data_IF_044694979911
#
_entry.id   IF_044694979911
#
_cell.length_a   1.000
_cell.length_b   1.000
_cell.length_c   1.000
_cell.angle_alpha   90.00
_cell.angle_beta   90.00
_cell.angle_gamma   90.00
#
_symmetry.space_group_name_H-M   'P 1'
#
loop_
_entity.id
_entity.type
_entity.pdbx_description
1 polymer ?
#
# COMPACT_ATOMS: atom_id res chain seq x y z
N UNK A 1 -6.81 0.96 -4.38
CA UNK A 1 -6.27 2.65 -4.91
C UNK A 1 -5.05 3.18 -5.35
N UNK A 2 -4.22 2.33 -4.16
CA UNK A 2 -2.61 2.75 -4.54
C UNK A 2 -2.01 1.59 -5.72
N UNK A 3 -1.92 0.75 -6.17
CA UNK A 3 -1.77 -0.43 -7.10
C UNK A 3 -1.11 0.67 -9.08
N UNK A 4 -1.57 1.65 -9.24
CA UNK A 4 -1.60 2.39 -9.78
C UNK A 4 0.09 3.62 -10.14
N UNK A 5 0.87 2.50 -9.63
CA UNK A 5 2.29 3.42 -9.97
C UNK A 5 3.09 3.34 -11.08
N UNK A 6 3.91 4.71 -11.47
CA UNK A 6 4.93 4.14 -12.75
C UNK A 6 5.71 3.27 -12.28
N UNK A 7 6.05 2.46 -13.24
CA UNK A 7 7.38 1.78 -12.28
C UNK A 7 8.97 2.39 -13.12
N UNK A 8 9.84 2.21 -12.00
CA UNK A 8 10.78 3.23 -12.25
C UNK A 8 12.11 2.29 -12.61
N UNK A 9 12.36 1.21 -11.48
CA UNK A 9 14.06 0.38 -11.70
C UNK A 9 13.00 -0.88 -10.62
N UNK A 10 13.85 -1.50 -10.71
CA UNK A 10 14.43 -2.82 -9.92
C UNK A 10 15.56 -2.79 -9.14
N UNK A 11 15.37 -3.05 -7.80
CA UNK A 11 16.37 -2.85 -6.83
C UNK A 11 16.30 -3.99 -5.94
N UNK A 12 17.49 -4.82 -5.94
CA UNK A 12 17.54 -5.76 -5.14
C UNK A 12 16.29 -7.07 -5.56
N UNK A 13 15.73 -6.86 -6.61
CA UNK A 13 14.56 -7.57 -7.39
C UNK A 13 13.55 -7.41 -6.44
N UNK A 14 13.13 -6.05 -6.17
CA UNK A 14 12.08 -5.35 -5.33
C UNK A 14 11.77 -4.41 -6.47
N UNK A 15 10.69 -4.06 -7.11
CA UNK A 15 10.04 -2.74 -7.66
C UNK A 15 9.98 -1.89 -7.08
N UNK A 16 10.15 -0.79 -7.30
CA UNK A 16 10.44 0.52 -7.17
C UNK A 16 9.48 1.37 -7.79
N UNK A 17 7.90 1.41 -7.34
CA UNK A 17 7.13 2.40 -8.42
C UNK A 17 6.64 3.88 -7.74
N UNK A 18 6.70 4.90 -8.81
CA UNK A 18 5.72 5.86 -7.90
C UNK A 18 4.61 6.20 -8.44
N UNK A 19 4.09 6.81 -7.37
CA UNK A 19 2.61 7.10 -7.87
C UNK A 19 2.24 8.91 -8.20
N UNK A 20 1.37 9.08 -8.80
CA UNK A 20 1.68 10.31 -9.84
C UNK A 20 1.58 11.23 -8.40
N UNK A 21 0.60 10.82 -7.44
CA UNK A 21 0.63 11.93 -6.04
C UNK A 21 1.19 12.44 -5.58
N UNK A 22 2.98 11.55 -5.66
CA UNK A 22 4.33 11.94 -5.08
C UNK A 22 4.61 13.28 -6.12
N UNK A 23 4.40 13.40 -7.47
CA UNK A 23 5.20 14.48 -8.11
C UNK A 23 4.56 15.64 -7.73
N UNK A 24 3.20 15.45 -7.02
CA UNK A 24 2.56 17.16 -6.32
C UNK A 24 4.02 17.23 -5.29
N UNK A 25 3.51 16.24 -4.09
CA UNK A 25 4.82 16.56 -3.03
C UNK A 25 6.41 16.67 -3.41
N UNK A 26 6.83 16.17 -4.70
CA UNK A 26 8.30 16.42 -4.86
C UNK A 26 7.97 17.89 -5.61
N UNK A 27 6.94 18.31 -6.06
CA UNK A 27 6.95 20.15 -6.66
C UNK A 27 6.80 20.66 -5.38
N UNK A 28 5.91 20.67 -4.49
CA UNK A 28 6.26 20.74 -3.08
C UNK A 28 7.26 21.35 -2.39
N UNK A 29 7.96 20.22 -2.15
CA UNK A 29 9.25 20.19 -1.65
C UNK A 29 10.27 20.71 -2.02
N UNK A 30 10.70 20.77 -3.61
CA UNK A 30 11.41 21.79 -4.22
C UNK A 30 11.04 22.99 -3.68
N UNK A 31 9.92 23.56 -4.15
CA UNK A 31 9.47 24.94 -3.72
C UNK A 31 9.75 25.54 -2.67
N UNK A 32 9.12 24.17 -1.61
CA UNK A 32 9.66 24.60 -0.33
C UNK A 32 11.15 24.92 0.22
N UNK A 33 11.88 24.13 -0.14
CA UNK A 33 13.41 24.28 -0.07
C UNK A 33 13.82 25.33 -0.71
N UNK A 34 13.69 25.91 -2.38
CA UNK A 34 14.19 26.42 -2.76
C UNK A 34 13.80 28.39 -2.11
N UNK A 35 12.31 28.13 -2.27
CA UNK A 35 11.99 29.47 -1.52
C UNK A 35 12.34 29.73 -0.45
N UNK A 36 12.37 28.74 0.75
CA UNK A 36 12.42 28.92 2.68
C UNK A 36 13.49 28.82 2.46
N UNK A 37 13.49 27.25 2.75
CA UNK A 37 14.35 27.07 3.40
C UNK A 37 16.01 26.98 3.13
N UNK A 38 16.53 26.43 1.74
CA UNK A 38 17.82 27.09 1.79
C UNK A 38 18.29 28.83 1.62
N UNK A 39 17.35 29.76 1.58
CA UNK A 39 17.16 31.07 1.51
C UNK A 39 17.81 31.53 3.13
N UNK A 40 17.00 31.02 3.70
CA UNK A 40 17.03 31.62 4.99
C UNK A 40 18.32 30.39 5.59
N UNK A 41 18.76 29.77 5.45
CA UNK A 41 20.12 28.48 5.88
C UNK A 41 21.44 29.52 5.17
N UNK A 42 20.69 29.58 4.13
CA UNK A 42 22.30 30.25 3.52
C UNK A 42 22.18 31.46 2.70
N UNK A 43 22.19 32.52 2.96
CA UNK A 43 21.87 33.84 1.87
C UNK A 43 22.86 34.12 0.95
N UNK A 44 22.40 34.65 0.35
CA UNK A 44 23.42 35.83 -0.91
C UNK A 44 23.69 34.66 -1.70
N UNK A 45 22.85 33.68 -2.15
CA UNK A 45 23.23 32.60 -3.15
C UNK A 45 22.12 33.16 -4.24
N UNK A 46 22.53 33.13 -5.99
CA UNK A 46 21.92 33.13 -6.78
C UNK A 46 20.18 32.33 -6.64
N UNK A 47 19.37 33.28 -6.80
CA UNK A 47 17.81 32.38 -7.21
C UNK A 47 17.92 31.21 -7.69
N UNK A 48 18.81 31.20 -9.29
CA UNK A 48 19.17 29.76 -9.98
C UNK A 48 19.80 28.54 -9.00
N UNK A 49 20.16 29.25 -8.09
CA UNK A 49 21.06 27.99 -7.21
C UNK A 49 20.13 27.51 -5.93
N UNK A 50 19.47 28.00 -5.91
CA UNK A 50 18.54 27.75 -4.53
C UNK A 50 16.99 27.00 -5.47
N UNK A 51 17.12 26.51 -6.64
CA UNK A 51 16.48 25.74 -7.61
C UNK A 51 16.98 24.84 -7.57
N UNK A 52 18.26 24.67 -7.93
CA UNK A 52 18.75 23.47 -8.32
C UNK A 52 19.32 22.44 -6.78
N UNK A 53 19.57 23.36 -5.64
CA UNK A 53 19.55 22.85 -4.33
C UNK A 53 18.44 22.32 -3.96
N UNK A 54 17.20 22.54 -4.52
CA UNK A 54 15.90 22.03 -4.53
C UNK A 54 15.40 21.18 -4.62
N UNK A 55 15.91 20.90 -6.16
CA UNK A 55 15.39 19.96 -7.10
C UNK A 55 16.85 18.94 -6.95
N UNK A 56 17.86 19.17 -6.24
CA UNK A 56 18.56 17.68 -5.70
C UNK A 56 18.29 17.43 -4.45
N UNK A 57 18.40 18.56 -3.05
CA UNK A 57 17.27 18.17 -2.02
C UNK A 57 15.75 17.35 -2.17
N UNK A 58 15.13 17.27 -2.85
CA UNK A 58 14.59 16.61 -3.29
C UNK A 58 14.32 15.36 -3.91
N UNK A 59 15.36 15.04 -4.80
CA UNK A 59 16.15 13.76 -5.41
C UNK A 59 16.79 12.91 -4.48
N UNK A 60 17.22 13.42 -3.66
CA UNK A 60 17.84 13.30 -2.46
C UNK A 60 17.32 12.49 -1.10
N UNK A 61 16.11 12.74 -0.66
CA UNK A 61 15.17 13.18 -0.48
C UNK A 61 14.25 11.32 -0.70
N UNK A 62 14.11 11.52 -1.85
CA UNK A 62 13.16 10.22 -2.72
C UNK A 62 14.13 9.19 -2.45
N UNK A 63 15.59 9.14 -2.46
CA UNK A 63 16.84 7.80 -2.41
C UNK A 63 16.66 7.48 -1.14
N UNK A 64 16.39 8.80 -0.02
CA UNK A 64 16.65 8.67 1.54
C UNK A 64 15.37 7.40 1.82
N UNK A 65 14.12 8.00 1.30
CA UNK A 65 12.80 6.77 1.65
C UNK A 65 13.08 5.70 0.77
N UNK A 66 13.28 5.61 -0.42
CA UNK A 66 13.86 4.57 -1.39
C UNK A 66 14.84 3.23 0.11
N UNK A 67 15.93 3.52 0.32
CA UNK A 67 16.53 2.73 1.30
C UNK A 67 16.39 2.72 2.87
N UNK A 68 15.04 3.90 2.99
CA UNK A 68 14.43 3.34 4.55
C UNK A 68 13.74 2.44 3.97
N UNK A 69 12.69 2.40 3.09
CA UNK A 69 11.78 1.21 3.05
C UNK A 69 12.75 0.03 2.21
N UNK A 70 13.35 0.08 1.60
CA UNK A 70 14.46 -1.22 1.11
C UNK A 70 14.72 -2.34 2.16
N UNK A 71 15.68 -1.21 3.35
CA UNK A 71 15.99 -1.63 4.45
C UNK A 71 14.70 -2.37 5.35
N UNK A 72 14.24 -1.80 5.37
CA UNK A 72 12.72 -2.72 5.66
C UNK A 72 12.37 -4.02 5.04
N UNK A 73 12.25 -4.51 3.46
CA UNK A 73 11.97 -5.01 2.71
C UNK A 73 13.07 -5.93 2.57
N UNK A 74 14.30 -5.81 2.97
CA UNK A 74 15.21 -6.74 3.06
C UNK A 74 15.49 -7.77 4.22
N UNK A 75 15.28 -7.18 4.96
CA UNK A 75 15.12 -7.65 6.40
C UNK A 75 13.86 -8.70 7.01
N UNK A 76 12.81 -8.09 6.11
CA UNK A 76 11.39 -8.94 5.82
C UNK A 76 11.64 -10.21 4.87
N UNK A 77 12.55 -9.71 4.01
CA UNK A 77 13.01 -11.46 3.34
C UNK A 77 13.89 -12.58 3.77
N UNK A 78 14.71 -11.79 4.45
CA UNK A 78 15.76 -12.73 5.30
C UNK A 78 14.52 -13.22 6.22
N UNK A 79 13.39 -12.95 7.00
CA UNK A 79 12.65 -13.86 7.47
C UNK A 79 11.50 -14.34 6.70
N UNK A 80 11.71 -14.68 5.48
CA UNK A 80 10.18 -15.80 4.55
C UNK A 80 9.24 -14.51 4.73
N UNK A 81 9.30 -13.63 4.54
CA UNK A 81 7.79 -12.50 4.52
C UNK A 81 8.18 -11.44 3.30
N UNK A 82 7.42 -12.35 2.18
CA UNK A 82 6.88 -11.98 0.97
C UNK A 82 6.58 -10.72 0.85
N UNK A 83 7.62 -9.63 0.14
CA UNK A 83 7.07 -8.51 -0.02
C UNK A 83 6.92 -8.72 -1.68
N UNK A 84 6.39 -7.17 -2.49
CA UNK A 84 6.49 -7.59 -3.64
C UNK A 84 6.87 -6.20 -4.61
N UNK A 85 7.21 -5.31 -3.67
CA UNK A 85 7.85 -3.89 -4.06
C UNK A 85 7.72 -2.47 -2.89
N UNK A 86 8.65 -1.29 -3.62
CA UNK A 86 7.81 0.23 -2.62
C UNK A 86 7.32 0.68 -3.58
N UNK A 87 6.12 1.02 -3.11
CA UNK A 87 5.23 2.22 -3.87
C UNK A 87 5.65 3.57 -2.92
N UNK A 88 6.15 4.63 -3.98
CA UNK A 88 5.97 5.90 -3.16
C UNK A 88 5.01 6.92 -3.63
N UNK A 89 4.00 7.66 -2.28
CA UNK A 89 2.95 7.96 -2.43
C UNK A 89 2.91 9.76 -2.37
N UNK A 90 2.15 10.42 -1.99
CA UNK A 90 1.99 11.92 -1.41
C UNK A 90 2.77 11.73 0.53
N UNK A 91 2.07 10.47 1.25
CA UNK A 91 2.39 10.55 2.40
C UNK A 91 3.54 9.83 2.51
N UNK A 92 4.89 9.33 1.61
CA UNK A 92 5.83 9.01 2.29
C UNK A 92 6.24 7.57 1.17
N UNK A 93 7.24 6.95 1.69
CA UNK A 93 7.04 4.96 0.98
C UNK A 93 5.96 4.11 1.80
N UNK A 94 5.38 3.22 0.97
CA UNK A 94 5.16 1.73 1.36
C UNK A 94 5.00 0.73 0.80
N UNK A 95 5.73 -0.16 1.42
CA UNK A 95 6.48 -1.52 1.49
C UNK A 95 5.22 -2.04 1.60
N UNK A 96 4.88 -3.14 -0.03
CA UNK A 96 3.64 -3.60 0.01
C UNK A 96 4.03 -5.41 0.87
N UNK A 97 3.08 -5.91 1.77
CA UNK A 97 3.09 -6.61 2.84
C UNK A 97 2.09 -7.38 2.53
N UNK A 98 2.18 -8.94 2.28
CA UNK A 98 0.80 -9.36 1.78
C UNK A 98 0.71 -10.61 3.39
N UNK A 99 1.70 -10.63 4.43
CA UNK A 99 1.16 -11.47 5.25
C UNK A 99 1.90 -10.74 6.34
N UNK A 100 1.51 -10.84 7.78
CA UNK A 100 2.17 -9.92 8.78
C UNK A 100 3.23 -10.72 9.18
N UNK A 101 3.93 -10.46 9.87
CA UNK A 101 5.41 -10.83 10.37
C UNK A 101 4.69 -11.98 11.35
N UNK A 102 5.19 -13.33 11.43
CA UNK A 102 5.16 -14.53 12.10
C UNK A 102 5.42 -14.44 13.35
N UNK A 103 6.20 -13.51 13.98
CA UNK A 103 6.42 -13.51 15.48
C UNK A 103 7.17 -12.00 15.81
N UNK A 104 6.76 -11.49 16.99
CA UNK A 104 7.37 -10.50 17.37
C UNK A 104 8.73 -10.07 17.13
N UNK A 105 9.40 -10.99 17.43
CA UNK A 105 10.79 -10.58 17.44
C UNK A 105 11.42 -10.16 15.45
N UNK A 106 10.76 -11.05 14.75
CA UNK A 106 10.88 -10.46 13.12
C UNK A 106 10.23 -9.02 13.20
N UNK A 107 9.15 -8.57 13.59
CA UNK A 107 8.68 -7.80 13.13
C UNK A 107 9.45 -6.25 13.94
N UNK A 108 10.05 -6.66 15.42
CA UNK A 108 10.99 -5.58 15.51
C UNK A 108 12.07 -5.32 15.04
N UNK A 109 12.51 -6.53 14.51
CA UNK A 109 14.29 -6.30 13.45
C UNK A 109 13.98 -5.75 12.28
N UNK A 110 12.50 -5.69 11.82
CA UNK A 110 12.29 -5.27 10.33
C UNK A 110 12.26 -3.83 10.11
N UNK A 111 11.21 -3.51 11.59
CA UNK A 111 10.77 -2.20 11.96
C UNK A 111 12.00 -1.52 12.44
N UNK A 112 12.99 -1.87 12.69
CA UNK A 112 14.17 -0.92 12.87
C UNK A 112 14.80 -0.69 11.98
N UNK A 113 15.07 -1.56 10.96
CA UNK A 113 15.59 -1.43 9.76
C UNK A 113 15.91 -0.71 9.21
N UNK A 114 14.19 0.47 8.46
CA UNK A 114 14.83 1.48 8.01
C UNK A 114 14.99 3.00 8.63
N UNK A 115 14.81 2.80 9.92
CA UNK A 115 15.35 3.90 11.01
C UNK A 115 16.85 3.80 11.08
N UNK A 116 17.32 2.57 11.36
CA UNK A 116 18.81 2.12 11.14
C UNK A 116 19.74 2.85 9.87
N UNK A 117 18.85 2.55 9.23
CA UNK A 117 19.64 2.70 7.94
C UNK A 117 19.22 4.50 7.62
N UNK A 118 17.94 4.82 8.24
CA UNK A 118 18.61 6.20 7.94
C UNK A 118 18.94 7.29 8.49
N UNK A 119 19.35 6.69 9.92
CA UNK A 119 20.54 7.40 10.89
C UNK A 119 21.94 7.24 10.32
N UNK A 120 21.99 6.42 9.85
CA UNK A 120 23.58 5.65 9.21
C UNK A 120 23.59 6.50 8.25
N UNK A 121 22.73 6.87 7.08
CA UNK A 121 22.68 7.68 6.03
C UNK A 121 23.06 8.64 6.55
N UNK A 122 22.41 9.70 7.55
CA UNK A 122 22.08 10.68 8.26
C UNK A 122 23.58 11.12 8.59
N UNK A 123 24.23 9.85 9.22
CA UNK A 123 25.55 10.34 9.63
C UNK A 123 26.43 10.60 8.57
N UNK A 124 26.79 9.58 7.80
CA UNK A 124 27.36 9.78 6.83
C UNK A 124 27.30 10.95 6.36
N UNK A 125 26.28 11.40 5.79
CA UNK A 125 26.42 12.71 5.03
C UNK A 125 26.49 13.89 6.08
N UNK A 126 26.41 13.94 7.21
CA UNK A 126 27.20 14.76 8.36
C UNK A 126 28.38 14.82 8.36
N UNK A 127 29.01 13.60 8.38
CA UNK A 127 30.69 13.09 8.47
C UNK A 127 30.64 13.76 7.57
N UNK A 128 30.48 13.51 5.98
CA UNK A 128 31.14 14.05 4.48
C UNK A 128 31.24 15.61 4.99
N UNK A 129 30.24 16.04 5.55
CA UNK A 129 30.03 18.15 5.36
C UNK A 129 30.83 18.85 6.98
N UNK A 130 31.15 17.69 7.80
CA UNK A 130 32.17 18.38 8.60
C UNK A 130 33.84 18.14 8.26
N UNK A 131 33.87 16.84 7.38
CA UNK A 131 35.34 16.54 7.37
C UNK A 131 35.97 17.18 6.17
N UNK A 132 34.69 17.72 5.36
CA UNK A 132 34.84 18.67 4.38
C UNK A 132 34.87 20.71 4.72
N UNK A 133 35.02 20.29 6.21
CA UNK A 133 34.71 21.45 6.85
C UNK A 133 34.16 22.97 6.04
N UNK A 134 34.73 24.79 6.28
CA UNK A 134 34.26 25.40 5.79
C UNK A 134 34.36 25.39 4.81
N UNK A 135 35.42 25.04 3.64
CA UNK A 135 35.47 25.31 2.52
C UNK A 135 34.52 24.28 2.01
N UNK A 136 33.53 23.02 2.19
CA UNK A 136 32.65 22.67 1.93
C UNK A 136 31.44 23.20 2.15
N UNK A 137 30.77 23.45 3.43
CA UNK A 137 29.81 23.79 4.33
C UNK A 137 29.19 25.38 3.87
N UNK A 138 30.01 25.90 3.42
CA UNK A 138 29.31 26.99 2.59
C UNK A 138 29.17 26.77 1.31
N UNK A 139 29.37 25.73 0.27
CA UNK A 139 29.24 25.73 -0.98
C UNK A 139 27.58 25.18 -1.11
N UNK A 140 26.78 25.39 -2.35
CA UNK A 140 25.48 24.93 -2.57
C UNK A 140 25.28 23.10 -2.33
N UNK A 141 26.45 22.47 -2.32
CA UNK A 141 26.57 21.31 -2.47
C UNK A 141 27.20 21.04 -1.36
N UNK A 142 27.61 21.63 -0.21
CA UNK A 142 28.13 21.45 1.24
C UNK A 142 26.21 21.71 2.32
N UNK A 143 25.92 22.98 1.34
CA UNK A 143 24.70 22.60 2.26
C UNK A 143 23.83 21.68 1.88
N UNK A 144 22.87 20.90 0.71
CA UNK A 144 22.54 20.16 0.35
C UNK A 144 22.95 18.69 1.30
N UNK A 145 24.10 18.54 1.66
CA UNK A 145 24.80 17.46 1.94
C UNK A 145 24.77 18.06 3.29
N UNK A 146 24.45 18.62 3.57
CA UNK A 146 24.12 18.99 5.35
C UNK A 146 22.21 18.63 5.36
N UNK A 147 21.67 18.99 4.59
CA UNK A 147 20.08 19.23 4.81
C UNK A 147 19.97 17.74 4.31
N UNK A 148 20.36 16.83 3.99
CA UNK A 148 20.35 15.47 3.59
C UNK A 148 20.26 14.73 5.16
N UNK A 149 21.50 15.01 4.73
CA UNK A 149 22.32 14.37 6.83
C UNK A 149 20.70 14.69 7.87
N UNK A 150 19.80 16.44 8.11
CA UNK A 150 19.61 16.35 9.09
C UNK A 150 18.27 15.54 8.51
N UNK A 151 17.94 16.11 7.14
CA UNK A 151 16.46 15.39 7.33
C UNK A 151 16.39 13.74 7.12
N UNK A 152 17.54 12.92 7.03
CA UNK A 152 17.14 11.60 7.24
C UNK A 152 17.24 11.15 8.46
N UNK A 153 18.17 12.13 9.95
CA UNK A 153 17.95 11.91 11.05
C UNK A 153 16.39 12.36 11.75
N UNK A 154 15.88 13.78 10.85
CA UNK A 154 14.29 13.85 10.83
C UNK A 154 13.75 12.66 11.13
N UNK A 155 13.65 11.79 9.70
CA UNK A 155 12.82 10.73 9.09
C UNK A 155 13.30 9.44 10.09
N UNK A 156 13.96 9.11 10.90
CA UNK A 156 14.66 8.28 11.43
C UNK A 156 13.82 8.69 12.89
N UNK A 157 13.73 9.63 13.16
CA UNK A 157 13.28 10.58 14.53
C UNK A 157 11.63 10.07 14.65
N UNK A 158 11.08 10.41 13.65
CA UNK A 158 9.35 10.74 13.64
C UNK A 158 8.87 9.19 13.23
N UNK A 159 9.73 8.29 12.60
CA UNK A 159 9.40 6.70 12.45
C UNK A 159 9.50 6.32 13.39
N UNK A 160 10.53 6.96 14.64
CA UNK A 160 10.51 5.89 15.51
C UNK A 160 9.75 5.86 16.65
N UNK A 161 8.94 7.39 16.32
CA UNK A 161 7.15 7.49 17.66
C UNK A 161 6.71 6.35 17.37
N UNK A 162 6.35 6.08 18.82
CA UNK A 162 5.66 4.82 18.95
C UNK A 162 4.01 4.53 19.27
N UNK A 163 3.59 5.23 17.58
CA UNK A 163 2.59 5.68 16.79
C UNK A 163 2.23 4.75 15.64
N UNK A 164 1.42 3.97 16.00
CA UNK A 164 1.17 3.35 14.52
C UNK A 164 0.49 4.19 13.79
N UNK A 165 0.59 3.98 12.02
CA UNK A 165 1.60 2.87 11.76
C UNK A 165 2.62 3.05 11.46
N UNK A 166 3.66 4.27 12.33
CA UNK A 166 5.19 4.06 11.95
C UNK A 166 6.32 3.04 12.85
N UNK A 167 7.43 3.36 12.11
CA UNK A 167 7.52 1.86 12.72
C UNK A 167 7.82 1.89 14.26
N UNK A 168 8.54 2.94 15.14
CA UNK A 168 8.26 2.67 16.39
C UNK A 168 6.60 2.24 16.99
N UNK A 169 5.85 2.65 16.49
CA UNK A 169 4.54 2.33 16.80
C UNK A 169 4.50 0.60 16.36
N UNK A 170 4.94 -0.02 15.03
CA UNK A 170 5.13 -1.20 15.10
C UNK A 170 5.81 -1.73 16.43
N UNK A 171 6.75 -1.47 16.57
CA UNK A 171 8.11 -2.22 17.31
C UNK A 171 7.34 -2.00 18.95
N UNK A 172 6.57 -0.70 19.45
CA UNK A 172 5.89 -0.45 20.53
C UNK A 172 4.79 -2.14 20.19
N UNK A 173 3.78 -2.02 19.46
CA UNK A 173 2.71 -3.41 18.98
C UNK A 173 3.55 -5.05 19.08
N UNK A 174 4.93 -4.94 18.94
CA UNK A 174 5.50 -5.86 18.73
C UNK A 174 5.85 -6.85 20.26
N UNK A 175 6.65 -5.33 21.23
CA UNK A 175 7.14 -5.40 22.23
C UNK A 175 5.83 -6.23 23.26
N UNK A 176 4.64 -5.34 23.17
CA UNK A 176 3.70 -5.81 23.92
C UNK A 176 2.49 -6.68 23.20
N UNK A 177 3.13 -7.35 21.91
CA UNK A 177 2.79 -8.76 21.60
C UNK A 177 3.72 -10.03 22.59
N UNK A 178 5.25 -9.57 22.46
CA UNK A 178 6.10 -10.69 22.74
C UNK A 178 6.16 -10.54 24.98
N UNK A 179 5.16 -9.51 25.03
CA UNK A 179 4.58 -9.71 26.26
C UNK A 179 3.43 -10.49 26.77
N UNK A 180 2.16 -9.95 26.33
CA UNK A 180 1.25 -10.60 26.29
C UNK A 180 0.95 -11.99 25.58
N UNK A 181 1.36 -12.05 24.93
CA UNK A 181 1.22 -13.51 23.31
C UNK A 181 -0.14 -12.94 22.90
N UNK A 182 -0.67 -11.85 22.73
CA UNK A 182 -1.97 -11.68 21.94
C UNK A 182 -1.46 -10.65 21.33
N UNK A 183 -1.79 -10.65 19.83
CA UNK A 183 -1.35 -9.61 18.89
C UNK A 183 -2.62 -8.79 18.63
N UNK A 184 -4.06 -9.12 19.04
CA UNK A 184 -5.21 -8.03 18.69
C UNK A 184 -4.81 -7.26 20.02
N UNK A 185 -4.75 -7.47 21.16
CA UNK A 185 -4.53 -6.67 22.43
C UNK A 185 -3.39 -5.00 21.74
N UNK A 186 -2.64 -6.21 21.38
CA UNK A 186 -1.22 -5.36 21.19
C UNK A 186 -1.49 -4.01 19.99
N UNK A 187 -2.33 -4.84 18.99
CA UNK A 187 -2.55 -3.91 17.55
C UNK A 187 -3.37 -3.36 18.20
N UNK A 188 -4.22 -3.21 19.27
CA UNK A 188 -5.54 -2.31 19.48
C UNK A 188 -4.97 -0.71 20.01
N UNK A 189 -3.69 -1.03 21.00
CA UNK A 189 -3.03 -0.43 22.00
C UNK A 189 -2.64 0.69 21.12
N UNK A 190 -1.43 0.01 20.56
CA UNK A 190 -0.59 1.29 19.49
C UNK A 190 -1.42 1.86 18.33
N UNK A 191 -2.49 1.15 17.90
CA UNK A 191 -3.86 2.02 17.01
C UNK A 191 -4.43 2.93 17.79
N UNK A 192 -4.56 2.87 19.13
CA UNK A 192 -5.10 3.85 19.71
C UNK A 192 -3.94 5.23 20.13
N UNK A 193 -2.64 4.38 20.50
CA UNK A 193 -1.98 5.74 20.62
C UNK A 193 -1.55 6.31 18.90
N UNK A 194 -1.75 5.59 18.57
CA UNK A 194 -1.52 6.25 16.77
C UNK A 194 -2.57 7.02 16.09
N UNK A 195 -3.87 6.93 16.75
CA UNK A 195 -4.76 7.31 16.61
C UNK A 195 -4.54 9.16 17.53
N UNK A 196 -4.33 8.91 19.09
CA UNK A 196 -4.01 9.87 19.60
C UNK A 196 -2.86 11.00 19.19
N UNK A 197 -1.72 9.93 18.81
CA UNK A 197 -0.85 11.06 17.96
C UNK A 197 -1.36 11.57 16.67
N UNK A 198 -2.05 10.63 15.83
CA UNK A 198 -2.83 11.78 14.62
C UNK A 198 -3.77 13.23 15.24
N UNK A 199 -4.41 12.65 16.40
CA UNK A 199 -5.43 13.85 16.91
C UNK A 199 -4.31 15.01 17.51
N UNK A 200 -3.52 14.80 18.12
CA UNK A 200 -2.58 16.08 18.63
C UNK A 200 -1.99 16.73 17.68
N UNK A 201 -1.28 15.98 15.76
CA UNK A 201 -0.90 16.74 15.16
C UNK A 201 -2.14 17.61 14.67
N UNK A 202 -3.62 17.04 14.66
CA UNK A 202 -4.64 18.17 14.10
C UNK A 202 -4.35 19.66 14.94
N UNK A 203 -4.50 19.08 16.17
CA UNK A 203 -4.39 20.18 16.76
C UNK A 203 -3.64 21.06 17.08
N UNK A 204 -2.67 20.94 17.05
CA UNK A 204 -1.30 21.17 16.40
C UNK A 204 -1.26 22.17 14.99
N UNK A 205 -1.90 21.35 14.26
CA UNK A 205 -1.97 22.08 13.29
C UNK A 205 -2.90 23.35 13.06
N UNK A 206 -4.15 23.05 13.63
CA UNK A 206 -5.34 23.83 14.04
C UNK A 206 -4.05 25.16 14.55
N UNK A 207 -3.84 24.89 15.71
CA UNK A 207 -3.04 26.05 16.42
C UNK A 207 -2.09 26.80 15.53
N UNK A 208 -1.53 26.30 15.01
CA UNK A 208 0.07 26.64 13.77
C UNK A 208 -1.02 27.54 12.55
N UNK A 209 -1.79 26.78 12.06
CA UNK A 209 -2.64 27.72 11.37
C UNK A 209 -3.72 29.78 11.69
N UNK A 210 -4.10 28.84 13.09
CA UNK A 210 -4.47 30.17 13.85
C UNK A 210 -3.46 31.11 14.18
N UNK A 211 -1.96 30.63 14.50
CA UNK A 211 -0.93 31.74 14.22
C UNK A 211 -0.34 32.33 13.33
N UNK A 212 -1.12 31.91 12.47
CA UNK A 212 -0.27 32.73 10.61
C UNK A 212 0.69 31.80 10.35
N UNK A 213 0.88 30.64 10.39
CA UNK A 213 1.39 29.80 9.54
C UNK A 213 0.30 28.80 8.95
N UNK A 214 -0.36 29.02 7.93
CA UNK A 214 -1.89 28.57 6.90
C UNK A 214 -1.18 27.07 6.28
N UNK A 215 0.36 27.43 5.99
CA UNK A 215 0.77 26.14 4.93
C UNK A 215 1.46 24.86 6.11
N UNK A 216 1.92 25.46 7.04
CA UNK A 216 2.22 24.47 8.14
C UNK A 216 1.17 23.86 8.82
N UNK A 217 0.27 24.40 9.10
CA UNK A 217 -0.89 24.19 10.12
C UNK A 217 -1.35 23.52 9.30
N UNK A 218 -2.08 23.32 8.16
CA UNK A 218 -2.72 22.87 6.98
C UNK A 218 -1.88 21.44 7.08
N UNK A 219 -0.37 21.43 6.38
CA UNK A 219 0.12 20.43 6.28
C UNK A 219 -0.03 19.17 7.74
N UNK A 220 0.23 20.23 8.31
CA UNK A 220 0.31 18.87 10.21
C UNK A 220 -1.18 18.42 10.59
N UNK A 221 -1.89 19.57 9.72
CA UNK A 221 -3.41 18.38 9.85
C UNK A 221 -4.13 17.16 9.06
N UNK A 222 -3.43 17.49 7.73
CA UNK A 222 -3.50 16.63 6.86
C UNK A 222 -2.73 15.11 7.66
N UNK A 223 -1.42 15.14 7.89
CA UNK A 223 -0.44 14.03 8.05
C UNK A 223 -1.55 13.33 9.37
N UNK A 224 -1.92 14.39 10.36
CA UNK A 224 -2.66 13.76 11.42
C UNK A 224 -4.06 12.79 11.30
N UNK A 225 -4.46 13.45 10.29
CA UNK A 225 -5.82 12.83 9.94
C UNK A 225 -5.66 11.58 8.98
N UNK A 226 -4.55 11.65 8.21
CA UNK A 226 -3.34 10.62 7.21
C UNK A 226 -3.55 9.33 8.48
N UNK A 227 -2.59 9.63 9.85
CA UNK A 227 -1.95 8.79 10.62
C UNK A 227 -3.54 8.10 11.38
N UNK A 228 -4.10 9.10 11.59
CA UNK A 228 -5.58 8.72 12.82
C UNK A 228 -6.56 7.62 11.45
N UNK A 229 -6.08 7.50 10.32
CA UNK A 229 -7.22 7.05 9.04
C UNK A 229 -6.55 5.33 9.38
N UNK A 230 -4.99 5.56 8.91
CA UNK A 230 -4.49 4.44 8.96
C UNK A 230 -4.37 3.87 10.17
N UNK A 231 -4.53 4.17 11.17
CA UNK A 231 -4.42 3.28 12.50
C UNK A 231 -5.60 2.80 12.92
N UNK A 232 -6.50 3.38 12.59
CA UNK A 232 -7.84 2.50 12.84
C UNK A 232 -8.48 1.29 11.96
N UNK A 233 -7.71 1.72 10.79
CA UNK A 233 -8.33 0.86 9.45
C UNK A 233 -7.23 -0.56 9.87
N UNK A 234 -6.19 -0.09 10.10
CA UNK A 234 -4.98 -0.90 10.35
C UNK A 234 -5.87 -2.38 11.77
N UNK A 235 -6.22 -2.00 12.72
CA UNK A 235 -6.94 -2.76 13.15
C UNK A 235 -8.10 -3.44 12.95
N UNK A 236 -8.83 -2.65 12.35
CA UNK A 236 -10.33 -3.30 12.01
C UNK A 236 -9.48 -4.47 10.28
N UNK A 237 -8.27 -4.14 9.83
CA UNK A 237 -7.60 -5.09 8.96
C UNK A 237 -7.70 -6.54 9.79
N UNK A 238 -7.13 -5.93 10.81
CA UNK A 238 -6.59 -7.60 11.67
C UNK A 238 -7.70 -8.39 12.49
N UNK A 239 -8.94 -7.33 12.68
CA UNK A 239 -10.45 -8.11 13.48
C UNK A 239 -10.61 -8.81 12.00
N UNK A 240 -11.10 -8.52 10.73
CA UNK A 240 -11.78 -8.98 9.59
C UNK A 240 -10.62 -10.12 9.53
N UNK A 241 -9.48 -10.15 9.40
CA UNK A 241 -8.66 -11.21 9.11
C UNK A 241 -8.38 -12.01 9.98
N UNK A 242 -8.44 -12.07 11.19
CA UNK A 242 -8.56 -12.71 12.37
C UNK A 242 -10.20 -13.67 12.54
N UNK A 243 -10.83 -12.84 12.07
CA UNK A 243 -12.93 -13.60 11.94
C UNK A 243 -12.70 -14.70 10.90
N UNK A 244 -12.14 -14.69 9.93
CA UNK A 244 -11.48 -15.05 8.21
C UNK A 244 -10.71 -16.26 8.09
N UNK A 245 -9.61 -16.28 9.52
CA UNK A 245 -8.28 -17.23 9.51
C UNK A 245 -9.07 -18.27 10.28
N UNK A 246 -9.25 -19.65 9.40
CA UNK A 246 -9.26 -20.65 9.85
C UNK A 246 -10.66 -21.13 9.76
N UNK A 247 -11.20 -20.55 8.80
CA UNK A 247 -12.90 -20.45 8.28
C UNK A 247 -12.90 -20.78 6.24
N UNK A 248 -13.61 -21.72 6.10
CA UNK A 248 -14.20 -22.40 5.04
C UNK A 248 -14.68 -21.74 4.17
N UNK A 249 -14.07 -21.16 2.95
CA UNK A 249 -15.39 -20.33 2.07
C UNK A 249 -16.67 -20.66 1.70
N UNK A 250 -16.92 -21.80 1.98
CA UNK A 250 -18.05 -22.59 2.18
C UNK A 250 -18.93 -21.11 2.60
N UNK A 251 -19.10 -20.29 4.27
CA UNK A 251 -19.65 -20.18 5.33
C UNK A 251 -19.95 -18.89 4.51
N UNK A 252 -19.15 -18.34 3.62
CA UNK A 252 -19.00 -17.04 3.16
C UNK A 252 -19.84 -16.98 1.27
N UNK A 253 -19.74 -18.30 0.73
CA UNK A 253 -20.14 -18.34 -0.11
C UNK A 253 -21.89 -17.81 -0.53
N UNK A 254 -22.20 -17.30 -1.97
CA UNK A 254 -23.65 -17.56 -2.50
C UNK A 254 -23.64 -18.76 -2.97
N UNK A 255 -24.43 -19.54 -2.47
CA UNK A 255 -24.95 -20.85 -2.81
C UNK A 255 -25.76 -20.88 -3.74
N UNK A 256 -26.22 -20.20 -4.22
CA UNK A 256 -27.08 -19.88 -5.49
C UNK A 256 -26.82 -18.90 -6.41
N UNK A 257 -25.52 -19.07 -7.20
CA UNK A 257 -25.22 -18.22 -8.22
C UNK A 257 -26.53 -18.32 -9.39
N UNK A 258 -26.67 -17.16 -10.00
CA UNK A 258 -27.11 -16.89 -11.39
C UNK A 258 -26.23 -17.64 -12.27
N UNK A 259 -26.54 -18.92 -12.73
CA UNK A 259 -25.86 -19.27 -14.17
C UNK A 259 -26.29 -19.29 -15.53
N UNK A 260 -25.18 -19.68 -16.27
CA UNK A 260 -26.13 -19.74 -17.96
C UNK A 260 -25.47 -20.43 -18.52
N UNK A 261 -26.51 -21.00 -19.64
CA UNK A 261 -26.61 -22.21 -20.51
C UNK A 261 -25.32 -21.41 -21.42
N UNK A 262 -25.03 -22.64 -22.40
CA UNK A 262 -23.57 -22.30 -23.03
C UNK A 262 -23.99 -21.91 -24.35
N UNK A 263 -25.15 -22.33 -25.01
CA UNK A 263 -26.61 -22.50 -25.95
C UNK A 263 -26.56 -20.98 -25.94
N UNK A 264 -27.17 -20.28 -24.87
CA UNK A 264 -27.46 -18.58 -25.46
C UNK A 264 -26.29 -17.62 -25.89
N UNK A 265 -27.38 -16.74 -26.79
CA UNK A 265 -26.68 -15.78 -26.88
C UNK A 265 -26.09 -14.95 -26.34
N UNK A 266 -24.71 -14.55 -26.76
CA UNK A 266 -23.96 -13.04 -26.24
C UNK A 266 -25.24 -11.82 -26.13
N UNK A 267 -26.30 -12.19 -26.96
CA UNK A 267 -27.26 -10.86 -26.56
C UNK A 267 -28.03 -11.20 -25.57
N UNK A 268 -28.50 -12.24 -25.87
CA UNK A 268 -29.41 -12.87 -24.40
C UNK A 268 -28.80 -12.98 -23.10
N UNK A 269 -27.23 -13.14 -23.25
CA UNK A 269 -26.64 -13.38 -22.08
C UNK A 269 -26.51 -11.46 -21.13
N UNK A 270 -26.38 -10.13 -22.47
CA UNK A 270 -26.77 -8.59 -22.36
C UNK A 270 -27.49 -8.29 -21.56
N UNK A 271 -28.48 -8.44 -22.40
CA UNK A 271 -30.17 -8.14 -21.97
C UNK A 271 -30.55 -8.51 -21.29
N UNK A 272 -30.52 -10.26 -20.61
CA UNK A 272 -31.44 -10.74 -19.54
C UNK A 272 -30.54 -11.08 -18.60
N UNK A 273 -28.81 -11.30 -18.41
CA UNK A 273 -28.59 -11.69 -17.25
C UNK A 273 -27.36 -10.78 -17.12
N UNK A 274 -26.92 -9.49 -17.88
CA UNK A 274 -25.69 -8.64 -17.21
C UNK A 274 -26.54 -7.28 -16.91
N UNK A 275 -27.81 -7.05 -17.74
CA UNK A 275 -28.03 -5.91 -17.73
C UNK A 275 -29.45 -5.81 -16.41
N UNK A 276 -29.34 -7.28 -16.30
CA UNK A 276 -30.79 -7.60 -14.75
C UNK A 276 -29.92 -7.62 -13.92
N UNK A 277 -28.81 -8.71 -13.81
CA UNK A 277 -28.29 -8.88 -12.53
C UNK A 277 -26.94 -8.05 -11.86
N UNK A 278 -26.65 -7.11 -12.84
CA UNK A 278 -25.50 -6.62 -12.47
C UNK A 278 -24.01 -7.20 -12.28
N UNK A 279 -24.19 -8.60 -12.50
CA UNK A 279 -22.90 -9.60 -12.03
C UNK A 279 -21.75 -9.14 -13.36
N UNK A 280 -20.54 -9.42 -12.77
CA UNK A 280 -19.11 -9.14 -13.09
C UNK A 280 -18.51 -10.29 -13.72
N UNK A 281 -19.27 -11.35 -13.59
CA UNK A 281 -18.85 -13.13 -13.63
C UNK A 281 -20.56 -14.11 -14.09
N UNK A 282 -20.33 -15.04 -14.74
CA UNK A 282 -21.34 -15.42 -14.20
C UNK A 282 -20.93 -17.27 -14.96
N UNK A 283 -21.16 -18.32 -13.70
CA UNK A 283 -20.59 -19.65 -14.20
C UNK A 283 -21.70 -20.07 -15.09
N UNK A 284 -20.87 -20.61 -15.99
CA UNK A 284 -21.44 -21.32 -17.49
C UNK A 284 -21.83 -22.85 -16.89
N UNK A 285 -22.82 -23.38 -17.27
CA UNK A 285 -23.52 -25.18 -16.78
C UNK A 285 -24.13 -25.57 -17.82
N UNK A 286 -23.74 -26.65 -18.13
CA UNK A 286 -24.64 -27.49 -18.82
C UNK A 286 -25.31 -28.78 -18.24
N UNK A 287 -26.75 -28.89 -17.71
CA UNK A 287 -26.82 -30.11 -17.32
C UNK A 287 -26.83 -29.92 -15.89
N UNK A 288 -26.03 -29.35 -15.32
CA UNK A 288 -25.78 -28.66 -13.79
C UNK A 288 -24.03 -28.91 -13.74
N UNK A 289 -23.93 -29.54 -14.43
CA UNK A 289 -21.98 -29.47 -14.84
C UNK A 289 -21.62 -27.84 -15.21
N UNK A 290 -20.01 -27.90 -14.61
CA UNK A 290 -19.72 -26.54 -14.82
C UNK A 290 -18.76 -26.93 -15.83
N UNK A 291 -19.01 -26.31 -17.25
CA UNK A 291 -18.17 -26.08 -17.50
C UNK A 291 -16.84 -24.63 -18.29
N UNK A 292 -17.48 -23.52 -17.10
CA UNK A 292 -16.53 -22.17 -16.86
C UNK A 292 -17.58 -21.13 -16.51
N UNK A 293 -16.74 -20.21 -16.87
CA UNK A 293 -17.50 -18.68 -16.58
C UNK A 293 -16.89 -17.48 -17.94
N UNK A 294 -17.89 -17.26 -17.74
CA UNK A 294 -18.23 -15.66 -18.82
C UNK A 294 -18.47 -14.43 -17.48
N UNK A 295 -17.45 -13.47 -18.71
CA UNK A 295 -17.70 -12.26 -17.77
C UNK A 295 -17.74 -11.15 -19.12
N UNK A 296 -18.13 -9.88 -18.65
CA UNK A 296 -18.27 -8.53 -19.41
C UNK A 296 -17.11 -8.66 -20.78
N UNK A 297 -15.56 -8.27 -20.46
CA UNK A 297 -14.45 -8.29 -21.45
C UNK A 297 -14.56 -9.10 -22.35
N UNK A 298 -15.17 -10.71 -22.04
CA UNK A 298 -14.90 -11.48 -23.43
C UNK A 298 -15.89 -11.30 -24.00
N UNK A 299 -17.39 -11.05 -23.64
CA UNK A 299 -18.19 -10.36 -24.46
C UNK A 299 -17.50 -9.20 -25.20
N UNK A 300 -17.07 -8.19 -24.80
CA UNK A 300 -16.60 -6.74 -25.54
C UNK A 300 -15.37 -7.43 -26.56
N UNK A 301 -15.18 -8.42 -26.53
CA UNK A 301 -14.66 -8.88 -28.01
C UNK A 301 -14.92 -9.25 -29.11
N UNK A 302 -16.41 -8.71 -28.98
CA UNK A 302 -17.08 -9.11 -30.26
C UNK A 302 -17.85 -7.68 -30.23
N UNK A 303 -17.92 -7.07 -31.67
CA UNK A 303 -19.30 -5.93 -31.58
C UNK A 303 -20.78 -6.21 -31.52
N UNK A 304 -21.41 -5.15 -31.13
CA UNK A 304 -22.83 -5.47 -30.80
C UNK A 304 -23.58 -6.19 -31.90
N UNK A 305 -22.80 -5.97 -33.37
CA UNK A 305 -23.76 -6.70 -34.28
C UNK A 305 -23.25 -7.66 -34.95
N UNK A 306 -22.82 -8.56 -34.02
CA UNK A 306 -22.16 -10.06 -33.78
C UNK A 306 -22.82 -10.61 -32.72
N UNK A 307 -23.26 -10.10 -31.54
CA UNK A 307 -23.70 -10.66 -30.22
C UNK A 307 -24.91 -11.83 -30.56
N UNK A 308 -25.84 -11.57 -31.52
CA UNK A 308 -26.81 -12.68 -32.26
C UNK A 308 -26.30 -13.93 -32.73
N UNK A 309 -24.84 -13.81 -33.33
CA UNK A 309 -24.51 -14.73 -34.34
C UNK A 309 -23.70 -15.87 -33.54
N UNK A 310 -22.94 -15.41 -31.80
CA UNK A 310 -22.11 -15.69 -31.41
C UNK A 310 -23.10 -15.76 -30.20
N UNK A 311 -22.59 -17.34 -29.39
CA UNK A 311 -22.97 -18.18 -28.27
C UNK A 311 -21.76 -18.05 -26.85
N UNK A 312 -22.29 -18.38 -25.97
CA UNK A 312 -21.65 -18.17 -24.70
C UNK A 312 -20.51 -19.12 -24.94
N UNK A 313 -20.53 -20.64 -25.64
CA UNK A 313 -19.69 -21.28 -25.74
C UNK A 313 -18.59 -20.93 -26.40
N UNK A 314 -18.85 -19.96 -27.13
CA UNK A 314 -17.78 -18.82 -27.89
C UNK A 314 -16.50 -18.70 -27.29
N UNK A 315 -17.03 -18.13 -26.26
CA UNK A 315 -16.27 -17.10 -24.94
C UNK A 315 -16.44 -17.45 -23.49
N UNK A 316 -17.01 -18.87 -23.80
CA UNK A 316 -16.04 -19.36 -22.36
C UNK A 316 -14.83 -19.67 -21.65
N UNK A 317 -14.57 -18.86 -20.59
CA UNK A 317 -13.22 -19.44 -20.40
C UNK A 317 -13.49 -20.59 -19.21
N UNK A 318 -12.52 -21.73 -19.06
CA UNK A 318 -12.21 -23.16 -18.67
C UNK A 318 -11.68 -22.79 -17.19
N UNK A 319 -12.56 -23.07 -16.32
CA UNK A 319 -12.11 -23.12 -15.14
C UNK A 319 -10.85 -23.77 -14.68
N UNK A 320 -9.87 -22.60 -14.05
CA UNK A 320 -8.46 -22.52 -13.77
C UNK A 320 -8.57 -22.33 -12.15
N UNK A 321 -7.27 -22.54 -11.78
CA UNK A 321 -6.98 -21.94 -10.98
C UNK A 321 -7.38 -20.82 -10.00
N UNK A 322 -7.02 -19.68 -11.18
CA UNK A 322 -7.48 -18.52 -11.36
C UNK A 322 -8.58 -17.44 -11.17
N UNK A 323 -9.68 -18.59 -11.64
CA UNK A 323 -11.24 -18.50 -11.61
C UNK A 323 -11.79 -19.07 -10.38
N UNK A 324 -11.56 -20.34 -10.17
CA UNK A 324 -12.27 -21.00 -9.28
C UNK A 324 -11.35 -21.47 -8.43
N UNK A 325 -11.93 -22.32 -6.83
CA UNK A 325 -11.80 -22.69 -5.62
C UNK A 325 -12.85 -23.77 -4.64
N UNK A 326 -11.53 -24.44 -3.88
CA UNK A 326 -12.33 -25.42 -3.50
C UNK A 326 -13.09 -24.83 -1.76
N UNK A 327 -14.41 -25.26 -1.83
CA UNK A 327 -15.84 -24.78 -0.92
C UNK A 327 -14.86 -25.01 0.71
N UNK A 328 -13.77 -25.78 0.73
CA UNK A 328 -13.27 -26.08 1.77
C UNK A 328 -12.00 -25.59 1.88
N UNK A 329 -11.30 -24.51 1.26
CA UNK A 329 -10.46 -23.48 1.27
C UNK A 329 -10.22 -22.17 2.49
N UNK A 330 -9.36 -22.44 2.96
CA UNK A 330 -9.01 -20.89 3.90
C UNK A 330 -9.76 -19.88 3.26
N UNK A 331 -10.15 -18.85 3.89
CA UNK A 331 -11.06 -17.72 3.24
C UNK A 331 -10.44 -16.46 3.25
N UNK A 332 -9.18 -16.20 4.22
CA UNK A 332 -8.37 -15.41 4.15
C UNK A 332 -7.14 -15.55 3.14
N UNK A 333 -6.61 -17.21 2.78
CA UNK A 333 -6.11 -17.66 1.31
C UNK A 333 -6.57 -17.31 0.51
N UNK A 334 -8.16 -17.05 0.31
CA UNK A 334 -8.87 -16.64 -0.84
C UNK A 334 -8.42 -15.25 -1.05
N UNK A 335 -8.92 -14.26 -0.14
CA UNK A 335 -8.95 -13.05 0.12
C UNK A 335 -7.63 -12.69 -0.21
N UNK A 336 -6.48 -12.96 0.24
CA UNK A 336 -4.83 -12.56 -0.26
C UNK A 336 -4.74 -13.26 -1.84
N UNK A 337 -5.49 -14.54 -2.20
CA UNK A 337 -5.30 -14.45 -3.80
C UNK A 337 -6.31 -13.68 -4.63
N UNK A 338 -7.24 -13.64 -4.41
CA UNK A 338 -8.31 -12.31 -5.31
C UNK A 338 -8.10 -11.03 -5.32
N UNK A 339 -7.13 -10.29 -4.35
CA UNK A 339 -6.81 -9.07 -4.43
C UNK A 339 -4.96 -8.94 -4.80
N UNK A 340 -4.39 -10.22 -4.63
CA UNK A 340 -3.13 -9.82 -5.41
C UNK A 340 -3.21 -10.05 -7.26
N UNK A 341 -4.90 -11.09 -7.56
CA UNK A 341 -4.80 -11.16 -8.94
C UNK A 341 -5.58 -9.87 -9.70
N UNK A 342 -6.21 -8.94 -8.72
CA UNK A 342 -6.78 -8.08 -9.28
C UNK A 342 -8.73 -8.57 -9.42
N UNK A 343 -8.62 -9.73 -8.51
CA UNK A 343 -10.34 -10.53 -9.00
C UNK A 343 -11.12 -10.01 -7.74
N UNK A 344 -12.47 -9.69 -8.10
CA UNK A 344 -13.69 -9.48 -7.26
C UNK A 344 -14.37 -10.16 -6.83
N UNK A 345 -14.02 -11.86 -7.51
CA UNK A 345 -15.09 -12.33 -7.30
C UNK A 345 -14.25 -13.94 -7.92
N UNK A 346 -14.55 -15.37 -7.35
CA UNK A 346 -14.40 -16.44 -7.91
C UNK A 346 -15.68 -17.68 -7.69
N UNK A 347 -15.53 -18.65 -8.62
CA UNK A 347 -16.48 -19.66 -8.68
C UNK A 347 -16.09 -20.59 -7.26
N UNK A 348 -16.94 -20.78 -6.23
CA UNK A 348 -16.44 -21.98 -5.53
C UNK A 348 -17.01 -23.30 -6.12
N UNK A 349 -16.26 -24.01 -6.19
CA UNK A 349 -16.47 -26.01 -6.34
C UNK A 349 -16.46 -26.88 -5.42
N UNK A 350 -17.13 -27.98 -5.34
CA UNK A 350 -16.80 -29.41 -4.50
C UNK A 350 -16.82 -30.57 -5.49
N UNK A 351 -16.13 -30.48 -5.48
CA UNK A 351 -15.74 -32.24 -6.19
C UNK A 351 -15.67 -31.61 -7.48
N UNK A 352 -15.60 -30.44 -8.21
CA UNK A 352 -15.53 -30.12 -9.93
C UNK A 352 -16.62 -29.73 -10.07
N UNK A 353 -18.00 -30.01 -9.23
CA UNK A 353 -19.05 -29.01 -9.56
C UNK A 353 -19.27 -28.35 -8.72
N UNK A 354 -20.29 -27.16 -9.47
CA UNK A 354 -20.96 -25.71 -8.86
C UNK A 354 -21.09 -25.98 -7.64
N UNK A 355 -20.90 -24.90 -6.61
CA UNK A 355 -21.05 -25.29 -5.38
C UNK A 355 -21.52 -23.51 -5.21
N UNK A 356 -20.67 -22.71 -5.56
CA UNK A 356 -21.43 -21.08 -5.60
C UNK A 356 -20.59 -20.12 -6.04
N UNK A 357 -20.09 -18.81 -5.43
CA UNK A 357 -19.76 -17.69 -6.46
C UNK A 357 -19.47 -16.56 -4.92
N UNK A 358 -17.97 -16.57 -4.97
CA UNK A 358 -17.89 -15.85 -4.22
C UNK A 358 -17.21 -14.54 -4.27
N UNK A 359 -17.46 -13.51 -3.17
CA UNK A 359 -17.14 -11.80 -3.91
C UNK A 359 -15.75 -11.03 -2.71
N UNK A 360 -15.15 -10.33 -2.38
CA UNK A 360 -14.44 -9.47 -1.92
C UNK A 360 -15.17 -8.80 -0.68
N UNK A 361 -16.89 -8.71 -1.76
CA UNK A 361 -17.68 -8.10 -0.54
C UNK A 361 -18.20 -8.78 0.33
N UNK A 362 -18.36 -10.63 0.29
CA UNK A 362 -18.75 -11.16 1.12
C UNK A 362 -17.82 -11.45 2.24
N UNK A 363 -16.39 -11.22 1.62
CA UNK A 363 -15.48 -11.76 2.90
C UNK A 363 -14.74 -10.48 3.37
#
# INVERSE_FOLDING_TARGET
MFDKGIHLFTLFGFEVRLNWTWLILAVLITWSLATGFFPAYSPDMQTSTYWWMGVVGTIGLFFSIVFHELSHSLVARRYGIPMHGITLFVFGGMAQMHQEPHNPKSEILMSLAGPIASIIIGLVFLGVNYIGGQALGQTAVGVVIGYLGIINLILAAFNLIPAFPLDGGRILRSVLWARGKDLRRATRISSRIGSGFGIFLIVMGVLDFIGGNFIGGVWLALIGMFLRSISKNSYQQLLMRKALEGEPIKRFMKTDPVTVEPSITLEDLVENYIYRYHHKLYPVTRNGELLGCVSLPQVKQFSREQWEKHTVDDVVRKCDENNTVDENTDSVRIMSRMRKNGKSRMIVTKNGQLAGVITLKEL
#
